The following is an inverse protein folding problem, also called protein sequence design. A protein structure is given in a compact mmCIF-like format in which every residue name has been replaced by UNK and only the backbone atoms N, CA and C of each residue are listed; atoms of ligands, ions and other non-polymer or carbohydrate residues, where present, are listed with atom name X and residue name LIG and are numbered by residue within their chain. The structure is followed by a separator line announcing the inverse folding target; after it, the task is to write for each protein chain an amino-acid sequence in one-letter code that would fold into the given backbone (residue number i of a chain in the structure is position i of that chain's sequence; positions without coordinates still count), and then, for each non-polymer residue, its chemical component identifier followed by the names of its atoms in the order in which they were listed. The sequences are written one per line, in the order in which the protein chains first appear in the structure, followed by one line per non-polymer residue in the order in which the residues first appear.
data_IF_991216710752
#
_entry.id   IF_991216710752
#
_cell.length_a   1.000
_cell.length_b   1.000
_cell.length_c   1.000
_cell.angle_alpha   90.00
_cell.angle_beta   90.00
_cell.angle_gamma   90.00
#
_symmetry.space_group_name_H-M   'P 1'
#
loop_
_entity.id
_entity.type
_entity.pdbx_description
1 polymer ?
#
# COMPACT_ATOMS: atom_id res chain seq x y z
N UNK A 1 9.46 5.01 -0.46
CA UNK A 1 7.74 4.59 0.30
C UNK A 1 6.85 5.17 -0.79
N UNK A 2 6.88 6.86 -0.77
CA UNK A 2 6.06 8.17 -1.07
C UNK A 2 5.57 7.40 -2.82
N UNK A 3 6.97 7.52 -3.58
CA UNK A 3 6.64 7.18 -4.60
C UNK A 3 5.92 5.75 -5.19
N UNK A 4 6.02 4.58 -4.29
CA UNK A 4 4.95 3.13 -4.17
C UNK A 4 3.74 3.44 -4.26
N UNK A 5 4.03 4.24 -3.19
CA UNK A 5 2.10 4.56 -2.55
C UNK A 5 1.68 5.36 -3.76
N UNK A 6 2.42 6.32 -4.90
CA UNK A 6 1.72 7.07 -5.81
C UNK A 6 1.18 5.85 -7.02
N UNK A 7 1.84 5.18 -6.79
CA UNK A 7 1.43 3.65 -8.17
C UNK A 7 0.91 3.09 -7.59
N UNK A 8 0.57 2.74 -6.44
CA UNK A 8 -0.27 1.78 -5.44
C UNK A 8 -1.93 2.62 -6.06
N UNK A 9 -2.20 4.14 -5.63
CA UNK A 9 -2.96 4.71 -6.03
C UNK A 9 -3.39 4.93 -7.38
N UNK A 10 -2.44 4.63 -8.66
CA UNK A 10 -3.08 4.76 -9.84
C UNK A 10 -3.37 3.80 -10.31
N UNK A 11 -2.57 2.69 -9.88
CA UNK A 11 -3.17 1.27 -10.42
C UNK A 11 -4.68 0.98 -9.83
N UNK A 12 -4.50 1.28 -8.69
CA UNK A 12 -6.17 1.26 -8.34
C UNK A 12 -7.26 2.17 -9.07
N UNK A 13 -7.04 3.02 -9.82
CA UNK A 13 -8.06 3.43 -10.48
C UNK A 13 -7.91 3.79 -11.98
N UNK A 14 -6.62 3.20 -12.63
CA UNK A 14 -6.47 2.54 -13.87
C UNK A 14 -5.34 1.38 -14.23
N UNK A 15 -6.26 0.13 -14.43
CA UNK A 15 -5.35 -0.60 -14.61
C UNK A 15 -4.01 -0.73 -15.82
N UNK A 16 -2.89 -0.89 -15.13
CA UNK A 16 -1.41 -0.97 -15.87
C UNK A 16 -0.96 -1.88 -15.53
N UNK A 17 0.22 -2.26 -16.34
CA UNK A 17 0.58 -3.81 -16.40
C UNK A 17 2.52 -3.45 -15.25
N UNK A 18 1.96 -2.78 -14.48
CA UNK A 18 3.20 -2.29 -13.19
C UNK A 18 2.00 -3.12 -12.05
N UNK A 19 1.01 -3.62 -11.50
CA UNK A 19 0.50 -4.21 -10.59
C UNK A 19 1.04 -5.48 -9.91
N UNK A 20 1.66 -5.82 -10.56
CA UNK A 20 2.50 -7.19 -10.03
C UNK A 20 3.82 -6.67 -9.27
N UNK A 21 4.39 -5.64 -10.33
CA UNK A 21 5.65 -5.34 -9.43
C UNK A 21 5.51 -4.33 -8.44
N UNK A 22 4.12 -3.80 -8.33
CA UNK A 22 3.97 -2.63 -7.28
C UNK A 22 3.91 -3.69 -6.04
N UNK A 23 2.93 -4.88 -5.95
CA UNK A 23 2.74 -5.81 -4.85
C UNK A 23 4.06 -6.55 -4.46
N UNK A 24 4.74 -6.38 -5.31
CA UNK A 24 6.21 -7.46 -5.01
C UNK A 24 7.00 -6.50 -4.05
N UNK A 25 7.25 -5.03 -4.53
CA UNK A 25 7.75 -4.20 -3.89
C UNK A 25 7.26 -3.43 -2.65
N UNK A 26 5.62 -3.66 -2.56
CA UNK A 26 5.55 -3.73 -0.86
C UNK A 26 5.34 -5.02 -0.35
N UNK A 27 5.47 -6.33 -0.80
CA UNK A 27 5.65 -7.62 0.14
C UNK A 27 7.67 -7.22 0.84
N UNK A 28 8.33 -6.84 -0.24
CA UNK A 28 9.76 -6.33 -0.06
C UNK A 28 9.74 -5.45 1.29
N UNK A 29 9.19 -4.40 1.33
CA UNK A 29 8.63 -3.27 2.09
C UNK A 29 8.60 -4.04 3.51
N UNK A 30 6.87 -4.58 3.47
CA UNK A 30 6.63 -5.23 4.78
C UNK A 30 7.72 -6.04 5.59
N UNK A 31 8.10 -6.69 4.72
CA UNK A 31 9.12 -8.15 5.14
C UNK A 31 10.18 -7.26 5.67
N UNK A 32 10.59 -6.14 5.59
CA UNK A 32 11.78 -4.94 6.12
C UNK A 32 11.44 -4.27 7.45
N UNK A 33 10.50 -3.85 7.21
CA UNK A 33 10.18 -3.35 8.49
C UNK A 33 9.62 -4.16 9.36
N UNK A 34 10.37 -4.03 10.81
CA UNK A 34 10.06 -4.56 12.15
C UNK A 34 8.42 -4.69 12.38
N UNK A 35 8.04 -5.62 13.43
CA UNK A 35 7.22 -5.42 14.11
C UNK A 35 6.45 -4.34 14.23
N UNK A 36 5.36 -3.60 14.28
CA UNK A 36 4.69 -2.58 14.57
C UNK A 36 3.64 -2.09 13.96
N UNK A 37 2.87 -1.30 13.99
CA UNK A 37 1.50 -0.65 13.39
C UNK A 37 2.16 -0.54 11.63
N UNK A 38 3.36 -0.10 11.09
CA UNK A 38 3.37 0.02 9.73
C UNK A 38 3.68 -1.19 9.28
N UNK A 39 4.03 -2.33 9.66
CA UNK A 39 4.02 -3.46 8.96
C UNK A 39 2.54 -4.03 8.71
N UNK A 40 1.97 -3.88 9.73
CA UNK A 40 0.48 -3.95 9.97
C UNK A 40 -0.14 -3.33 8.19
N UNK A 41 -0.21 -2.11 8.68
CA UNK A 41 -1.03 -1.33 7.73
C UNK A 41 -0.19 -1.97 6.27
N UNK A 42 1.00 -1.95 5.93
CA UNK A 42 1.49 -2.74 4.80
C UNK A 42 0.72 -4.02 4.38
N UNK A 43 0.93 -4.66 5.17
CA UNK A 43 -0.06 -6.18 5.08
C UNK A 43 -1.51 -5.73 4.39
N UNK A 44 -1.96 -5.10 5.32
CA UNK A 44 -3.23 -4.82 4.62
C UNK A 44 -2.94 -4.40 3.32
N UNK A 45 -2.42 -3.65 3.12
CA UNK A 45 -2.26 -3.01 1.84
C UNK A 45 -1.63 -3.86 0.86
N UNK A 46 -0.56 -4.72 0.99
CA UNK A 46 -0.56 -5.94 0.24
C UNK A 46 -1.64 -6.81 -0.37
N UNK A 47 -2.55 -6.91 0.92
CA UNK A 47 -4.19 -8.22 0.58
C UNK A 47 -4.57 -7.31 -0.58
N UNK A 48 -4.99 -5.96 0.34
CA UNK A 48 -5.88 -5.20 -1.23
C UNK A 48 -5.37 -5.22 -2.57
N UNK A 49 -3.92 -5.04 -2.38
CA UNK A 49 -3.93 -4.72 -3.64
C UNK A 49 -3.46 -6.45 -4.74
N UNK A 50 -3.74 -7.33 -3.80
CA UNK A 50 -3.81 -8.25 -4.40
C UNK A 50 -5.02 -8.77 -4.49
N UNK A 51 -6.04 -8.40 -3.93
CA UNK A 51 -7.78 -8.03 -4.31
C UNK A 51 -8.04 -7.66 -5.80
N UNK A 52 -7.75 -6.59 -5.61
CA UNK A 52 -7.42 -5.83 -6.94
C UNK A 52 -6.92 -6.46 -8.20
N UNK A 53 -6.05 -7.15 -8.27
CA UNK A 53 -5.32 -7.26 -9.37
C UNK A 53 -6.29 -8.26 -10.09
N UNK A 54 -6.86 -9.37 -8.89
CA UNK A 54 -7.24 -10.50 -8.79
C UNK A 54 -8.98 -10.38 -9.35
N UNK A 55 -9.04 -8.86 -8.80
CA UNK A 55 -10.61 -8.87 -9.06
C UNK A 55 -11.03 -7.15 -9.16
N UNK A 56 -10.77 -6.80 -10.19
CA UNK A 56 -11.56 -4.90 -10.28
C UNK A 56 -12.72 -4.72 -10.10
N UNK A 57 -12.53 -4.37 -8.68
CA UNK A 57 -13.97 -3.80 -8.31
C UNK A 57 -13.71 -2.06 -7.89
N UNK A 58 -15.16 -1.04 -7.73
CA UNK A 58 -14.73 0.07 -6.84
C UNK A 58 -14.49 -0.29 -5.50
N UNK A 59 -15.00 -1.57 -4.81
CA UNK A 59 -14.84 -1.76 -3.66
C UNK A 59 -13.84 -2.16 -2.83
N UNK A 60 -12.82 -3.08 -3.83
CA UNK A 60 -11.30 -3.15 -4.03
C UNK A 60 -10.18 -2.00 -4.46
N UNK A 61 -11.13 -0.69 -5.28
CA UNK A 61 -10.19 0.36 -5.51
C UNK A 61 -10.12 1.46 -4.07
N UNK A 62 -11.36 1.37 -3.29
CA UNK A 62 -11.68 2.16 -2.06
C UNK A 62 -10.85 1.07 -1.06
N UNK A 63 -10.65 -0.21 -0.73
CA UNK A 63 -9.95 -0.56 0.05
C UNK A 63 -8.33 -0.44 0.05
N UNK A 64 -7.75 0.01 -1.49
CA UNK A 64 -6.44 0.56 -1.99
C UNK A 64 -6.49 1.66 -1.11
N UNK A 65 -7.15 2.46 -1.52
CA UNK A 65 -6.92 3.43 -1.28
C UNK A 65 -6.97 4.06 0.31
N UNK A 66 -8.01 3.05 1.15
CA UNK A 66 -7.56 3.00 2.95
C UNK A 66 -6.28 2.55 3.56
N UNK A 67 -6.19 1.26 2.64
CA UNK A 67 -4.78 0.94 3.10
C UNK A 67 -3.55 1.88 2.86
N UNK A 68 -3.23 2.54 1.24
CA UNK A 68 -2.67 3.26 1.24
C UNK A 68 -2.42 4.48 2.35
N UNK A 69 -3.53 5.16 2.31
CA UNK A 69 -3.73 6.38 3.73
C UNK A 69 -3.72 6.00 4.81
N UNK A 70 -3.71 4.86 5.14
CA UNK A 70 -3.22 4.24 6.69
C UNK A 70 -1.44 4.30 6.85
N UNK A 71 -1.28 3.74 5.89
CA UNK A 71 0.47 3.99 5.65
C UNK A 71 1.06 5.00 5.79
N UNK A 72 0.64 6.23 4.94
CA UNK A 72 0.69 7.66 4.93
C UNK A 72 0.46 7.71 6.28
N UNK A 73 -0.43 8.30 6.85
CA UNK A 73 -0.81 8.39 8.28
C UNK A 73 0.83 8.00 9.19
N UNK A 74 0.62 6.38 9.43
CA UNK A 74 1.78 6.35 10.31
C UNK A 74 2.74 6.17 10.07
N UNK A 75 3.43 6.67 8.70
CA UNK A 75 4.65 7.66 8.53
C UNK A 75 4.60 8.91 8.88
N UNK A 76 3.81 9.59 8.60
CA UNK A 76 3.93 11.02 9.14
C UNK A 76 3.69 11.02 10.10
N UNK A 77 2.78 10.11 11.52
CA UNK A 77 3.37 10.36 13.10
C UNK A 77 4.53 9.65 13.45
N UNK A 78 5.09 8.87 12.65
CA UNK A 78 6.77 8.49 13.05
C UNK A 78 7.84 9.69 12.91
N UNK A 79 7.65 10.02 11.49
CA UNK A 79 8.52 11.49 11.42
C UNK A 79 7.90 12.60 12.02
N UNK A 80 7.47 13.02 12.31
CA UNK A 80 6.58 14.00 13.70
C UNK A 80 7.04 13.92 14.99
N UNK A 81 7.67 12.53 15.58
CA UNK A 81 8.24 12.28 16.76
C UNK A 81 9.75 11.86 16.63
N UNK A 82 10.65 12.46 15.59
CA UNK A 82 11.66 12.98 15.50
C UNK A 82 12.32 14.43 15.48
N UNK A 83 11.29 15.17 15.53
CA UNK A 83 11.79 16.89 15.69
C UNK A 83 11.61 17.13 17.03
#
# INVERSE_FOLDING_TARGET
MEQLLKRVEKGSQVRGSDDDRVLEELKLHRDATPEGDLRSALAWLCNAQSRITSSPTTAHSREVLLAAYEVKRILATADGTRR
#
